data_IF_657037736391
#
_entry.id   IF_657037736391
#
_cell.length_a   1.000
_cell.length_b   1.000
_cell.length_c   1.000
_cell.angle_alpha   90.00
_cell.angle_beta   90.00
_cell.angle_gamma   90.00
#
_symmetry.space_group_name_H-M   'P 1'
#
loop_
_entity.id
_entity.type
_entity.pdbx_description
1 polymer ?
#
# COMPACT_ATOMS: atom_id res chain seq x y z
N UNK A 1 45.68 44.44 72.99
CA UNK A 1 44.36 43.86 72.11
C UNK A 1 44.27 44.34 71.25
N UNK A 2 44.70 43.77 70.07
CA UNK A 2 44.24 44.50 68.60
C UNK A 2 43.35 43.35 67.88
N UNK A 3 42.51 44.42 67.41
CA UNK A 3 40.83 43.43 66.46
C UNK A 3 41.66 42.58 64.90
N UNK A 4 41.17 41.26 65.25
CA UNK A 4 41.22 40.71 63.56
C UNK A 4 40.51 41.06 62.59
N UNK A 5 40.94 41.70 61.83
CA UNK A 5 39.51 41.81 60.48
C UNK A 5 40.10 40.54 59.70
N UNK A 6 38.53 39.60 59.57
CA UNK A 6 38.49 38.54 58.92
C UNK A 6 37.71 39.09 57.38
N UNK A 7 38.58 39.42 56.69
CA UNK A 7 38.33 39.32 55.33
C UNK A 7 37.25 38.15 55.25
N UNK A 8 35.92 38.04 55.00
CA UNK A 8 35.55 36.95 53.92
C UNK A 8 35.28 37.23 52.54
N UNK A 9 36.27 36.25 52.02
CA UNK A 9 35.94 36.08 50.28
C UNK A 9 35.23 35.40 50.27
N UNK A 10 34.01 35.99 49.80
CA UNK A 10 32.98 35.91 48.93
C UNK A 10 33.72 34.82 47.33
N UNK A 11 33.26 33.71 47.77
CA UNK A 11 33.86 32.74 46.43
C UNK A 11 32.62 33.32 45.28
N UNK A 12 33.19 33.63 44.20
CA UNK A 12 32.40 34.01 43.09
C UNK A 12 32.57 32.76 42.73
N UNK A 13 30.82 32.52 42.75
CA UNK A 13 29.90 31.37 41.95
C UNK A 13 30.10 31.72 40.43
N UNK A 14 31.19 30.43 39.81
CA UNK A 14 31.25 30.18 38.66
C UNK A 14 29.62 30.52 37.24
N UNK A 15 29.89 31.81 36.85
CA UNK A 15 28.35 31.62 35.85
C UNK A 15 28.79 31.52 34.52
N UNK A 16 29.73 31.45 34.15
CA UNK A 16 29.64 31.10 33.18
C UNK A 16 29.46 29.88 31.86
N UNK A 17 29.11 28.91 32.62
CA UNK A 17 28.84 27.44 31.85
C UNK A 17 27.74 27.21 31.18
N UNK A 18 26.67 27.29 31.68
CA UNK A 18 25.02 27.35 31.23
C UNK A 18 24.69 27.76 30.23
N UNK A 19 25.48 28.64 29.73
CA UNK A 19 24.88 29.53 28.33
C UNK A 19 25.61 28.92 26.83
N UNK A 20 26.64 28.10 27.14
CA UNK A 20 26.93 27.15 26.07
C UNK A 20 26.44 25.97 25.56
N UNK A 21 26.10 25.30 27.09
CA UNK A 21 25.65 24.05 27.20
C UNK A 21 23.61 24.65 26.67
N UNK A 22 23.20 25.52 27.01
CA UNK A 22 21.74 25.84 26.52
C UNK A 22 22.06 26.22 24.80
N UNK A 23 23.33 26.61 24.37
CA UNK A 23 23.32 26.84 23.14
C UNK A 23 23.35 25.69 22.32
N UNK A 24 23.95 24.63 23.09
CA UNK A 24 24.48 23.39 22.07
C UNK A 24 23.04 22.26 22.36
N UNK A 25 22.38 22.31 23.53
CA UNK A 25 21.29 22.07 23.67
C UNK A 25 19.91 22.35 22.64
N UNK A 26 20.16 24.06 22.38
CA UNK A 26 19.22 23.96 21.12
C UNK A 26 19.58 24.08 19.81
N UNK A 27 20.76 23.83 19.62
CA UNK A 27 21.49 23.52 18.32
C UNK A 27 21.01 21.66 17.92
N UNK A 28 20.97 20.98 18.92
CA UNK A 28 20.65 19.81 19.05
C UNK A 28 19.33 19.19 18.90
N UNK A 29 18.41 20.17 19.33
CA UNK A 29 17.00 20.00 19.08
C UNK A 29 16.85 20.42 17.93
N UNK A 30 17.43 21.35 17.42
CA UNK A 30 16.98 22.08 15.61
C UNK A 30 17.38 20.90 14.77
N UNK A 31 18.29 20.06 15.07
CA UNK A 31 18.49 19.26 14.66
C UNK A 31 17.72 17.51 14.63
N UNK A 32 17.12 17.10 15.56
CA UNK A 32 16.16 16.40 15.63
C UNK A 32 14.61 16.86 15.05
N UNK A 33 14.55 18.29 15.15
CA UNK A 33 13.23 18.63 14.37
C UNK A 33 13.38 18.35 13.26
N UNK A 34 14.17 18.89 12.82
CA UNK A 34 14.83 19.08 10.85
C UNK A 34 14.94 17.37 10.54
N UNK A 35 15.64 16.67 11.14
CA UNK A 35 15.51 14.52 11.00
C UNK A 35 14.17 14.43 11.16
N UNK A 36 13.24 14.65 12.05
CA UNK A 36 11.78 14.51 12.43
C UNK A 36 10.98 14.56 11.07
N UNK A 37 11.01 16.15 10.34
CA UNK A 37 10.08 16.30 9.04
C UNK A 37 10.64 15.83 8.18
N UNK A 38 12.19 15.45 7.70
CA UNK A 38 12.52 14.38 6.83
C UNK A 38 11.44 12.71 6.74
N UNK A 39 11.92 12.26 7.83
CA UNK A 39 11.44 10.71 7.69
C UNK A 39 9.79 11.41 7.81
N UNK A 40 9.27 12.01 8.59
CA UNK A 40 7.35 12.31 8.34
C UNK A 40 7.25 12.21 6.96
N UNK A 41 8.06 13.28 6.44
CA UNK A 41 7.70 13.11 4.51
C UNK A 41 7.71 12.02 4.15
N UNK A 42 9.12 11.42 3.75
CA UNK A 42 9.58 10.36 3.26
C UNK A 42 8.34 9.02 3.86
N UNK A 43 7.83 9.24 4.98
CA UNK A 43 7.08 8.26 5.05
C UNK A 43 5.26 8.66 4.45
N UNK A 44 5.07 9.41 4.75
CA UNK A 44 3.55 9.93 4.34
C UNK A 44 3.63 9.54 2.58
N UNK A 45 4.99 9.85 2.15
CA UNK A 45 4.86 9.35 0.42
C UNK A 45 4.71 8.34 0.09
N UNK A 46 5.73 7.24 1.00
CA UNK A 46 5.22 5.57 0.77
C UNK A 46 3.97 5.59 0.90
N UNK A 47 3.51 6.05 1.66
CA UNK A 47 1.78 5.95 2.09
C UNK A 47 1.26 5.94 1.25
N UNK A 48 1.33 7.23 0.25
CA UNK A 48 0.62 7.44 -0.94
C UNK A 48 0.68 6.53 -2.13
N UNK A 49 1.87 6.12 -2.21
CA UNK A 49 2.44 4.78 -3.31
C UNK A 49 1.93 3.50 -2.97
N UNK A 50 1.51 3.46 -1.40
CA UNK A 50 0.78 1.88 -1.30
C UNK A 50 -0.54 2.06 -1.53
N UNK A 51 -1.05 3.69 -1.44
CA UNK A 51 -2.75 3.55 -1.39
C UNK A 51 -2.67 3.27 -2.77
N UNK A 52 -2.51 4.21 -3.78
CA UNK A 52 -2.38 4.17 -5.39
C UNK A 52 -2.25 3.26 -6.11
N UNK A 53 -0.86 1.82 -5.15
CA UNK A 53 -0.69 0.38 -6.12
C UNK A 53 -1.75 -0.33 -5.56
N UNK A 54 -2.57 -0.12 -4.06
CA UNK A 54 -3.35 -1.08 -3.77
C UNK A 54 -5.18 -0.68 -4.91
N UNK A 55 -5.14 0.77 -4.86
CA UNK A 55 -6.47 1.09 -5.67
C UNK A 55 -6.35 0.62 -6.85
N UNK A 56 -5.17 0.43 -7.64
CA UNK A 56 -4.94 -0.29 -9.20
C UNK A 56 -4.95 -1.11 -9.12
N UNK A 57 -4.47 -1.97 -8.13
CA UNK A 57 -4.93 -3.50 -7.85
C UNK A 57 -6.18 -3.95 -7.84
N UNK A 58 -7.02 -3.39 -7.19
CA UNK A 58 -8.48 -3.47 -7.24
C UNK A 58 -8.89 -2.84 -8.87
N UNK A 59 -8.61 -1.79 -9.16
CA UNK A 59 -9.68 -1.51 -10.42
C UNK A 59 -8.97 -2.42 -11.40
N UNK A 60 -7.97 -2.77 -11.20
CA UNK A 60 -7.60 -3.90 -12.96
C UNK A 60 -8.42 -4.86 -12.29
N UNK A 61 -8.16 -5.36 -11.15
CA UNK A 61 -8.99 -6.31 -11.17
C UNK A 61 -10.07 -6.66 -11.61
N UNK A 62 -11.00 -5.89 -10.91
CA UNK A 62 -12.51 -5.46 -11.01
C UNK A 62 -12.50 -5.32 -12.93
N UNK A 63 -12.21 -4.28 -13.35
CA UNK A 63 -12.04 -4.47 -14.90
C UNK A 63 -11.52 -6.00 -15.50
N UNK A 64 -10.83 -6.22 -15.04
CA UNK A 64 -10.65 -7.62 -15.59
C UNK A 64 -11.84 -8.71 -15.54
N UNK A 65 -12.56 -8.50 -13.70
CA UNK A 65 -13.31 -9.42 -13.94
C UNK A 65 -14.90 -9.21 -14.37
N UNK A 66 -15.03 -7.74 -14.85
CA UNK A 66 -16.49 -7.17 -16.10
C UNK A 66 -15.98 -7.62 -17.25
N UNK A 67 -14.66 -7.74 -17.96
CA UNK A 67 -14.68 -7.92 -19.33
C UNK A 67 -14.21 -9.68 -19.61
N UNK A 68 -14.36 -9.97 -18.43
CA UNK A 68 -14.23 -11.63 -18.48
C UNK A 68 -12.41 -11.81 -18.49
N UNK A 69 -11.61 -11.07 -18.84
CA UNK A 69 -10.29 -10.91 -19.31
C UNK A 69 -10.28 -10.61 -20.66
N UNK A 70 -11.23 -10.31 -21.60
CA UNK A 70 -11.20 -10.74 -22.86
C UNK A 70 -10.43 -9.23 -23.83
N UNK A 71 -10.23 -7.93 -22.83
CA UNK A 71 -9.83 -6.69 -22.93
C UNK A 71 -9.15 -6.52 -21.99
N UNK A 72 -7.55 -6.95 -22.58
CA UNK A 72 -6.56 -6.48 -21.35
C UNK A 72 -6.50 -5.11 -21.53
N UNK A 73 -6.87 -4.26 -22.86
CA UNK A 73 -6.11 -3.12 -22.59
C UNK A 73 -6.85 -1.91 -21.69
N UNK A 74 -8.14 -2.50 -21.51
CA UNK A 74 -9.05 -1.86 -20.95
C UNK A 74 -9.04 -1.91 -19.51
N UNK A 75 -8.12 -2.86 -18.99
CA UNK A 75 -7.88 -3.57 -17.67
C UNK A 75 -6.12 -2.46 -17.36
N UNK A 76 -5.59 -2.59 -18.20
CA UNK A 76 -4.58 -1.17 -18.14
C UNK A 76 -4.74 0.13 -17.87
N UNK A 77 -6.01 0.77 -18.94
CA UNK A 77 -6.82 1.56 -18.44
C UNK A 77 -6.90 1.99 -16.96
N UNK A 78 -7.35 0.98 -16.70
CA UNK A 78 -8.38 1.24 -15.21
C UNK A 78 -7.03 0.89 -13.81
N UNK A 79 -6.52 0.31 -14.21
CA UNK A 79 -4.63 0.32 -13.19
C UNK A 79 -4.28 1.72 -13.53
N UNK A 80 -4.14 2.24 -14.91
CA UNK A 80 -3.42 3.95 -14.93
C UNK A 80 -4.27 4.55 -14.18
N UNK A 81 -5.59 4.83 -15.13
CA UNK A 81 -6.86 5.66 -13.83
C UNK A 81 -6.29 5.61 -12.61
N UNK A 82 -6.73 4.08 -11.79
CA UNK A 82 -6.54 4.96 -10.38
C UNK A 82 -5.30 5.52 -9.99
N UNK A 83 -3.90 5.01 -10.58
CA UNK A 83 -3.15 5.72 -10.45
C UNK A 83 -3.03 7.09 -10.18
N UNK A 84 -3.44 7.42 -11.68
CA UNK A 84 -3.93 9.03 -11.29
C UNK A 84 -4.78 9.48 -10.47
N UNK A 85 -5.59 8.56 -10.46
CA UNK A 85 -6.81 9.20 -9.20
C UNK A 85 -5.80 9.60 -7.69
N UNK A 86 -4.62 9.08 -7.34
CA UNK A 86 -4.38 8.90 -6.42
C UNK A 86 -3.08 9.74 -6.76
N UNK A 87 -2.67 10.41 -7.07
CA UNK A 87 -2.14 11.92 -7.39
C UNK A 87 -0.36 11.77 -8.06
N UNK A 88 -0.95 10.41 -8.54
CA UNK A 88 0.57 9.78 -9.85
C UNK A 88 0.38 9.66 -11.47
N UNK A 89 1.49 10.11 -11.99
CA UNK A 89 1.34 10.00 -13.25
C UNK A 89 2.16 8.81 -13.64
N UNK A 90 1.41 7.73 -14.14
CA UNK A 90 1.75 6.35 -14.22
C UNK A 90 2.44 6.79 -15.88
N UNK A 91 3.85 6.30 -15.58
CA UNK A 91 4.71 5.70 -16.51
C UNK A 91 5.48 4.41 -17.25
N UNK A 92 5.56 4.22 -18.04
CA UNK A 92 5.87 2.72 -18.43
C UNK A 92 7.30 2.11 -17.41
N UNK A 93 7.52 1.17 -17.36
CA UNK A 93 8.22 0.19 -16.43
C UNK A 93 9.12 0.36 -17.22
N UNK A 94 10.94 0.83 -16.22
CA UNK A 94 12.35 0.66 -16.84
C UNK A 94 12.21 2.24 -17.76
N UNK A 95 11.53 3.50 -17.11
CA UNK A 95 11.91 4.69 -17.94
C UNK A 95 12.82 4.98 -16.81
N UNK A 96 13.53 5.63 -18.09
CA UNK A 96 15.21 6.25 -17.23
C UNK A 96 15.31 7.59 -16.35
N UNK A 97 14.12 8.13 -16.79
CA UNK A 97 14.71 9.55 -16.06
C UNK A 97 12.57 9.79 -15.59
N UNK A 98 12.94 9.32 -14.15
CA UNK A 98 11.69 9.45 -13.28
C UNK A 98 11.74 10.75 -13.03
N UNK A 99 10.25 11.50 -12.88
CA UNK A 99 9.92 12.65 -12.56
C UNK A 99 9.87 12.47 -11.04
N UNK A 100 9.66 13.51 -10.06
CA UNK A 100 9.26 13.33 -8.78
C UNK A 100 8.10 13.04 -8.49
N UNK A 101 6.88 12.83 -9.74
CA UNK A 101 5.49 12.94 -9.71
C UNK A 101 4.95 11.79 -10.67
N UNK A 102 6.32 10.87 -10.83
CA UNK A 102 6.04 9.89 -11.86
C UNK A 102 6.21 8.81 -11.05
N UNK A 103 5.18 8.01 -11.79
CA UNK A 103 5.35 6.48 -11.11
C UNK A 103 5.49 5.52 -12.15
N UNK A 104 6.54 4.50 -11.96
CA UNK A 104 6.73 3.54 -13.10
C UNK A 104 5.72 2.74 -12.73
N UNK A 105 4.52 1.88 -13.57
CA UNK A 105 3.92 0.88 -12.96
C UNK A 105 4.08 -0.23 -14.42
N UNK A 106 4.16 -1.10 -13.31
CA UNK A 106 3.93 -2.30 -13.78
C UNK A 106 2.72 -3.53 -13.28
N UNK A 107 2.05 -3.75 -13.83
CA UNK A 107 0.57 -5.10 -13.74
C UNK A 107 1.20 -6.24 -13.95
N UNK A 108 0.77 -7.41 -13.56
CA UNK A 108 0.90 -8.79 -13.90
C UNK A 108 -0.13 -9.59 -13.44
N UNK A 109 -0.65 -10.67 -13.89
CA UNK A 109 -1.32 -11.53 -13.73
C UNK A 109 -0.71 -12.64 -13.63
N UNK A 110 -1.27 -13.13 -12.12
CA UNK A 110 -0.64 -14.11 -11.52
C UNK A 110 -1.55 -15.76 -11.93
N UNK A 111 -1.43 -16.83 -11.76
CA UNK A 111 -1.75 -18.27 -11.85
C UNK A 111 -2.31 -18.33 -10.39
N UNK A 112 -2.95 -19.16 -9.94
CA UNK A 112 -3.30 -19.47 -8.37
C UNK A 112 -2.33 -20.14 -7.69
N UNK A 113 -1.39 -20.43 -8.46
CA UNK A 113 0.09 -20.95 -8.01
C UNK A 113 1.28 -19.80 -7.88
N UNK A 114 0.36 -18.66 -8.07
CA UNK A 114 1.59 -17.52 -8.12
C UNK A 114 2.44 -17.24 -8.98
N UNK A 115 2.39 -17.72 -9.79
CA UNK A 115 3.45 -18.20 -11.42
C UNK A 115 2.79 -16.94 -12.25
N UNK A 116 3.74 -16.34 -12.99
CA UNK A 116 2.77 -15.30 -13.97
C UNK A 116 2.12 -15.80 -15.05
N UNK A 117 0.83 -15.30 -15.40
CA UNK A 117 0.73 -15.93 -16.53
C UNK A 117 1.20 -15.52 -17.97
N UNK A 118 1.55 -16.66 -18.42
CA UNK A 118 2.68 -16.66 -20.00
C UNK A 118 1.85 -15.47 -21.03
N UNK A 119 1.46 -14.79 -21.14
CA UNK A 119 0.72 -14.23 -22.16
C UNK A 119 1.48 -12.79 -22.38
N UNK A 120 1.55 -12.35 -23.57
CA UNK A 120 2.74 -11.31 -23.85
C UNK A 120 3.62 -11.01 -23.48
N UNK A 121 4.41 -9.72 -23.04
CA UNK A 121 5.79 -9.76 -22.14
C UNK A 121 5.72 -10.08 -20.83
N UNK A 122 5.93 -11.54 -20.76
CA UNK A 122 6.06 -12.25 -19.22
C UNK A 122 4.65 -11.94 -18.48
N UNK A 123 3.48 -11.91 -19.44
CA UNK A 123 2.08 -11.65 -18.82
C UNK A 123 1.83 -10.44 -17.78
N UNK A 124 2.59 -9.10 -18.28
CA UNK A 124 2.45 -7.92 -18.22
C UNK A 124 1.52 -7.48 -18.48
N UNK A 125 0.11 -6.79 -17.91
CA UNK A 125 -1.11 -6.29 -18.55
C UNK A 125 -1.11 -5.36 -19.54
N UNK A 126 -1.93 -5.27 -20.42
CA UNK A 126 -1.96 -4.66 -21.85
C UNK A 126 -1.15 -5.31 -22.82
N UNK A 127 -0.39 -6.12 -22.97
CA UNK A 127 0.21 -6.87 -23.56
C UNK A 127 -0.46 -7.74 -24.25
N UNK A 128 -1.44 -8.40 -23.33
CA UNK A 128 -1.92 -9.81 -23.90
C UNK A 128 -3.53 -9.65 -24.77
N UNK A 129 -2.81 -10.61 -26.08
CA UNK A 129 -3.63 -10.63 -27.02
C UNK A 129 -5.35 -10.63 -27.38
N UNK A 130 -5.38 -11.47 -25.98
CA UNK A 130 -6.94 -11.90 -26.06
C UNK A 130 -6.63 -13.16 -24.51
N UNK A 131 -7.70 -13.07 -23.72
CA UNK A 131 -8.05 -14.22 -23.15
C UNK A 131 -7.00 -14.94 -22.09
N UNK A 132 -6.85 -13.97 -21.14
CA UNK A 132 -6.13 -14.48 -19.84
C UNK A 132 -7.20 -15.09 -18.87
N UNK A 133 -8.21 -16.16 -19.02
CA UNK A 133 -8.95 -16.64 -17.93
C UNK A 133 -8.48 -17.57 -17.10
N UNK A 134 -7.16 -17.39 -17.06
CA UNK A 134 -6.65 -18.51 -16.24
C UNK A 134 -6.06 -17.24 -15.01
N UNK A 135 -6.05 -16.29 -15.12
CA UNK A 135 -6.09 -14.96 -14.23
C UNK A 135 -6.89 -15.17 -12.85
N UNK A 136 -6.03 -15.54 -11.44
CA UNK A 136 -6.76 -15.67 -10.20
C UNK A 136 -6.48 -14.07 -9.17
N UNK A 137 -5.30 -13.78 -10.19
CA UNK A 137 -4.67 -12.49 -9.13
C UNK A 137 -4.31 -11.31 -9.66
N UNK A 138 -4.51 -10.00 -10.08
CA UNK A 138 -3.41 -9.18 -10.47
C UNK A 138 -2.20 -8.68 -9.36
N UNK A 139 -1.04 -8.64 -9.74
CA UNK A 139 -0.14 -7.74 -9.29
C UNK A 139 0.16 -6.41 -9.90
N UNK A 140 0.51 -5.55 -8.90
CA UNK A 140 1.04 -4.62 -9.44
C UNK A 140 2.30 -4.25 -8.50
N UNK A 141 3.38 -3.72 -8.86
CA UNK A 141 4.49 -3.46 -8.49
C UNK A 141 4.37 -1.94 -9.30
N UNK A 142 5.12 -0.66 -8.21
CA UNK A 142 5.26 0.49 -8.31
C UNK A 142 6.75 0.75 -8.01
N UNK A 143 6.95 1.53 -9.17
CA UNK A 143 8.49 2.01 -8.65
C UNK A 143 8.24 3.67 -8.82
N UNK A 144 8.89 4.59 -7.87
CA UNK A 144 8.90 6.19 -8.32
C UNK A 144 10.11 6.91 -7.06
N UNK A 145 10.32 7.93 -7.71
CA UNK A 145 11.32 8.89 -6.70
C UNK A 145 10.52 9.99 -6.00
N UNK A 146 10.72 10.48 -4.83
CA UNK A 146 9.92 11.28 -4.23
C UNK A 146 11.04 12.56 -3.32
N UNK A 147 10.61 13.51 -3.89
CA UNK A 147 11.41 14.49 -3.44
C UNK A 147 11.94 14.41 -1.62
N UNK A 148 13.39 14.73 -1.17
CA UNK A 148 13.30 14.91 -0.16
C UNK A 148 13.51 16.52 0.61
N UNK A 149 13.10 16.77 1.72
CA UNK A 149 13.51 18.20 1.98
C UNK A 149 14.77 18.80 2.75
N UNK A 150 15.31 18.35 3.84
CA UNK A 150 16.66 18.39 4.32
C UNK A 150 17.26 17.20 4.04
N UNK A 151 17.09 16.53 3.57
CA UNK A 151 18.53 15.14 3.02
C UNK A 151 18.67 16.00 1.53
N UNK A 152 18.13 16.69 0.94
CA UNK A 152 18.74 17.85 0.07
C UNK A 152 19.80 18.36 0.30
N UNK A 153 19.86 18.56 1.75
CA UNK A 153 20.90 20.09 1.92
C UNK A 153 21.96 19.19 2.18
N UNK A 154 21.90 17.19 2.60
CA UNK A 154 23.24 16.21 2.45
C UNK A 154 23.24 15.80 0.89
N UNK A 155 22.49 16.57 -0.12
CA UNK A 155 23.08 15.93 -1.30
C UNK A 155 22.14 14.90 -1.74
N UNK A 156 21.12 14.16 -1.06
CA UNK A 156 20.12 13.43 -1.30
C UNK A 156 18.71 13.78 -1.94
N UNK A 157 19.06 14.45 -2.64
CA UNK A 157 17.36 14.95 -3.63
C UNK A 157 16.53 14.37 -3.65
N UNK A 158 16.58 12.78 -3.79
CA UNK A 158 15.52 11.95 -4.18
C UNK A 158 15.82 10.91 -3.32
N UNK A 159 14.55 9.91 -2.82
CA UNK A 159 14.51 8.72 -2.21
C UNK A 159 13.78 7.79 -3.47
N UNK A 160 14.30 6.65 -3.19
CA UNK A 160 13.07 5.68 -4.30
C UNK A 160 12.26 5.07 -3.40
N UNK A 161 10.85 5.01 -4.05
CA UNK A 161 9.63 4.26 -3.39
C UNK A 161 9.10 3.80 -3.91
N UNK A 162 9.33 1.79 -3.99
CA UNK A 162 8.81 0.60 -4.30
C UNK A 162 7.53 0.64 -3.26
N UNK A 163 6.38 0.11 -4.20
CA UNK A 163 5.40 -0.41 -3.57
C UNK A 163 4.88 -1.59 -4.57
N UNK A 164 4.03 -2.71 -3.81
CA UNK A 164 3.60 -3.80 -4.73
C UNK A 164 2.11 -3.84 -3.44
N UNK A 165 1.20 -4.29 -4.85
CA UNK A 165 -0.24 -4.87 -4.17
C UNK A 165 -1.04 -5.81 -5.08
N UNK A 166 -1.44 -6.55 -4.20
CA UNK A 166 -2.42 -7.61 -4.84
C UNK A 166 -3.94 -7.77 -4.70
N UNK A 167 -4.66 -8.49 -5.67
CA UNK A 167 -6.38 -8.59 -5.82
C UNK A 167 -6.60 -9.30 -6.69
N UNK A 168 -7.31 -10.40 -6.26
CA UNK A 168 -7.92 -11.65 -6.94
C UNK A 168 -9.28 -11.93 -6.28
N UNK A 169 -9.45 -13.34 -6.98
CA UNK A 169 -10.65 -14.12 -6.95
C UNK A 169 -10.57 -14.96 -5.84
N UNK A 170 -11.11 -14.98 -4.43
CA UNK A 170 -11.43 -16.01 -3.47
C UNK A 170 -12.04 -16.71 -3.58
N UNK A 171 -12.71 -18.02 -3.52
CA UNK A 171 -14.10 -18.32 -3.37
C UNK A 171 -15.18 -17.48 -2.06
N UNK A 172 -16.20 -17.71 -1.48
CA UNK A 172 -17.05 -16.86 -1.03
C UNK A 172 -16.15 -18.08 0.72
N UNK A 173 -15.43 -17.40 2.00
CA UNK A 173 -14.97 -18.09 2.68
C UNK A 173 -15.92 -17.47 4.41
N UNK A 174 -16.81 -18.01 4.86
CA UNK A 174 -17.57 -17.63 5.75
C UNK A 174 -17.07 -16.88 6.84
N UNK A 175 -17.90 -16.02 7.09
CA UNK A 175 -17.75 -14.37 7.95
C UNK A 175 -16.64 -13.41 7.46
N UNK A 176 -16.46 -13.69 6.09
CA UNK A 176 -15.79 -12.57 5.52
C UNK A 176 -16.50 -11.64 4.52
N UNK A 177 -16.61 -10.27 4.58
CA UNK A 177 -17.34 -9.39 3.58
C UNK A 177 -16.12 -8.85 3.03
N UNK A 178 -16.29 -9.21 1.03
CA UNK A 178 -15.47 -8.82 0.57
C UNK A 178 -15.53 -6.67 0.88
N UNK A 179 -14.25 -6.47 0.86
CA UNK A 179 -13.94 -5.08 0.83
C UNK A 179 -14.70 -4.29 -0.44
N UNK A 180 -14.66 -4.64 -1.68
CA UNK A 180 -15.77 -4.29 -2.66
C UNK A 180 -16.68 -4.88 -3.13
N UNK A 181 -18.16 -4.46 -3.69
CA UNK A 181 -18.52 -5.24 -3.72
C UNK A 181 -19.78 -4.73 -5.10
N UNK A 182 -19.63 -4.60 -6.16
CA UNK A 182 -20.18 -4.48 -8.02
C UNK A 182 -21.82 -4.19 -7.56
N UNK A 183 -22.09 -3.04 -7.23
CA UNK A 183 -23.70 -2.28 -7.52
C UNK A 183 -24.73 -3.36 -8.29
N UNK A 184 -24.18 -3.24 -9.63
CA UNK A 184 -24.65 -4.19 -10.39
C UNK A 184 -24.42 -5.65 -10.46
N UNK A 185 -23.54 -5.98 -10.23
CA UNK A 185 -23.67 -7.44 -9.85
C UNK A 185 -24.49 -8.04 -8.69
N UNK A 186 -24.61 -7.39 -7.87
CA UNK A 186 -25.87 -7.53 -6.84
C UNK A 186 -27.53 -7.45 -7.41
N UNK A 187 -27.54 -8.45 -8.57
CA UNK A 187 -29.38 -8.74 -8.91
C UNK A 187 -29.78 -8.84 -7.54
N UNK A 188 -30.21 -8.28 -6.83
CA UNK A 188 -31.12 -8.24 -5.75
C UNK A 188 -32.71 -8.48 -6.64
N UNK A 189 -33.15 -9.34 -6.85
CA UNK A 189 -34.77 -9.44 -7.30
C UNK A 189 -35.65 -8.22 -6.95
N UNK A 190 -35.46 -7.48 -7.35
CA UNK A 190 -36.43 -6.68 -6.44
C UNK A 190 -37.94 -6.62 -5.84
N UNK A 191 -37.31 -7.51 -4.93
CA UNK A 191 -38.24 -8.08 -3.69
C UNK A 191 -37.61 -8.21 -2.58
N UNK A 192 -36.33 -8.34 -2.79
CA UNK A 192 -35.37 -8.61 -1.44
C UNK A 192 -33.80 -8.51 -1.57
N UNK A 193 -34.01 -7.06 -0.74
CA UNK A 193 -32.72 -6.01 -0.35
C UNK A 193 -31.87 -7.34 0.27
N UNK A 194 -30.66 -7.26 -0.18
CA UNK A 194 -29.29 -8.41 0.47
C UNK A 194 -29.05 -7.54 1.62
N UNK A 195 -29.94 -6.30 1.70
CA UNK A 195 -29.63 -5.43 3.59
C UNK A 195 -30.28 -6.21 4.26
N UNK A 196 -31.75 -7.33 3.94
CA UNK A 196 -32.75 -7.30 4.80
C UNK A 196 -32.63 -8.90 4.90
N UNK A 197 -30.94 -9.64 5.10
CA UNK A 197 -31.25 -11.34 5.32
C UNK A 197 -31.29 -11.11 6.61
N UNK A 198 -32.13 -11.64 7.44
CA UNK A 198 -31.93 -11.57 8.71
C UNK A 198 -30.54 -12.51 9.07
N UNK A 199 -29.90 -12.12 10.06
CA UNK A 199 -29.07 -13.12 10.62
C UNK A 199 -29.44 -14.74 11.02
N UNK A 200 -29.63 -15.14 9.97
CA UNK A 200 -30.00 -16.45 10.41
C UNK A 200 -28.81 -17.68 10.26
N UNK A 201 -27.97 -17.75 10.96
CA UNK A 201 -27.12 -18.96 11.39
C UNK A 201 -28.30 -20.35 11.62
N UNK A 202 -28.07 -20.71 10.05
CA UNK A 202 -28.64 -22.59 9.78
C UNK A 202 -27.97 -23.01 10.46
N UNK A 203 -28.52 -23.74 11.00
CA UNK A 203 -27.54 -24.65 12.00
C UNK A 203 -26.85 -25.89 11.05
N UNK A 204 -26.05 -26.36 11.36
CA UNK A 204 -25.02 -27.15 10.63
C UNK A 204 -25.86 -28.60 10.87
N UNK A 205 -26.22 -29.35 9.43
CA UNK A 205 -26.87 -30.62 9.37
C UNK A 205 -25.00 -31.73 10.06
N UNK A 206 -25.46 -32.29 11.04
CA UNK A 206 -24.63 -33.32 12.03
C UNK A 206 -24.70 -34.36 10.99
N UNK A 207 -23.94 -34.65 9.61
CA UNK A 207 -24.12 -36.44 9.13
C UNK A 207 -23.95 -37.08 10.29
N UNK A 208 -24.86 -37.40 11.02
CA UNK A 208 -25.19 -38.77 11.35
C UNK A 208 -25.19 -39.71 10.37
N UNK A 209 -24.67 -40.70 10.69
CA UNK A 209 -25.00 -42.81 10.10
C UNK A 209 -24.26 -42.80 8.84
N UNK A 210 -23.20 -43.01 8.96
CA UNK A 210 -22.74 -44.25 7.76
C UNK A 210 -23.28 -45.45 8.40
N UNK A 211 -24.48 -46.22 8.00
CA UNK A 211 -25.11 -47.74 7.61
C UNK A 211 -23.92 -48.31 6.79
N UNK A 212 -23.14 -49.15 7.60
CA UNK A 212 -22.56 -50.29 6.83
C UNK A 212 -23.61 -51.40 6.58
N UNK A 213 -23.90 -51.65 5.05
CA UNK A 213 -24.79 -52.40 4.92
C UNK A 213 -24.50 -53.78 3.91
N UNK A 214 -24.29 -54.80 4.27
CA UNK A 214 -23.81 -55.95 3.64
C UNK A 214 -23.74 -56.49 2.27
N UNK A 215 -22.33 -56.81 1.65
CA UNK A 215 -22.24 -57.88 0.78
C UNK A 215 -23.67 -58.83 0.60
N UNK A 216 -23.76 -58.69 -0.77
CA UNK A 216 -24.74 -60.10 -1.14
C UNK A 216 -24.81 -59.85 -3.02
N UNK A 217 -23.98 -60.19 -3.74
CA UNK A 217 -24.02 -61.15 -4.99
C UNK A 217 -22.44 -61.58 -5.45
#
# INVERSE_FOLDING_TARGET
MVPKKRTAYLAQRSRGQSIPLIALMIVVLIGMVGLSVDVGNTYAENRNAERAANAAAIAGMQRYLETGGADDAEVKRSVDAAIQENGFTPVPFDTADLQPDELEVAAYYLRRTGENVLCGDNGLVGTCPSGTNAAFYIRIVTRGQVDTYFARALGQEHLPVNSQAYAGQCPPINGMLPITVKHNLVTVNAGESALSMPMAMRPFPISAGRSITSASI
#
